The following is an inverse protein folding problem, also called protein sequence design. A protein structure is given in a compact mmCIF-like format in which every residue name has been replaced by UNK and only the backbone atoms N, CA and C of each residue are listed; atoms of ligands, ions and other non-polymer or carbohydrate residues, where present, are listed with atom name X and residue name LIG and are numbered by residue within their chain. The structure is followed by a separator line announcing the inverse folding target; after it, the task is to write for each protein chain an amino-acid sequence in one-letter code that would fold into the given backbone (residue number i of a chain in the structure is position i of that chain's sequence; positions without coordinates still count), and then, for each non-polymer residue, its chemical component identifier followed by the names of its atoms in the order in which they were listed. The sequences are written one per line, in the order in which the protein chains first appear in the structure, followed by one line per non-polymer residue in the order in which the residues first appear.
data_IF_856650568721
#
_entry.id   IF_856650568721
#
_cell.length_a   1.000
_cell.length_b   1.000
_cell.length_c   1.000
_cell.angle_alpha   90.00
_cell.angle_beta   90.00
_cell.angle_gamma   90.00
#
_symmetry.space_group_name_H-M   'P 1'
#
loop_
_entity.id
_entity.type
_entity.pdbx_description
1 polymer ?
#
# COMPACT_ATOMS: atom_id res chain seq x y z
N UNK A 1 28.47 -12.56 8.03
CA UNK A 1 27.69 -13.05 7.34
C UNK A 1 26.38 -13.23 6.93
N UNK A 2 25.62 -12.13 6.51
CA UNK A 2 24.01 -12.74 6.25
C UNK A 2 23.67 -12.99 4.83
N UNK A 3 23.65 -14.07 4.71
CA UNK A 3 23.10 -15.01 3.96
C UNK A 3 21.50 -14.04 3.43
N UNK A 4 21.68 -13.33 2.27
CA UNK A 4 20.90 -13.03 1.54
C UNK A 4 19.89 -13.72 0.30
N UNK A 5 18.83 -14.54 1.44
CA UNK A 5 17.87 -15.50 1.07
C UNK A 5 17.46 -15.08 -0.26
N UNK A 6 18.57 -15.58 -1.29
CA UNK A 6 18.58 -15.45 -2.61
C UNK A 6 17.22 -16.39 -3.02
N UNK A 7 16.10 -15.64 -3.28
CA UNK A 7 14.83 -16.45 -3.67
C UNK A 7 14.56 -17.50 -4.44
N UNK A 8 14.95 -18.52 -4.30
CA UNK A 8 14.76 -19.61 -5.12
C UNK A 8 12.88 -19.47 -6.80
N UNK A 9 13.41 -18.54 -7.33
CA UNK A 9 12.62 -19.03 -8.58
C UNK A 9 12.54 -19.71 -9.37
N UNK A 10 12.25 -20.81 -9.26
CA UNK A 10 11.78 -22.14 -10.03
C UNK A 10 12.61 -21.79 -10.68
N UNK A 11 13.25 -22.90 -11.72
CA UNK A 11 14.50 -22.56 -12.38
C UNK A 11 13.72 -22.56 -13.82
N UNK A 12 12.31 -22.81 -14.00
CA UNK A 12 11.40 -22.63 -15.41
C UNK A 12 11.16 -21.36 -15.10
N UNK A 13 11.11 -20.16 -14.21
CA UNK A 13 10.61 -18.77 -14.27
C UNK A 13 11.62 -17.87 -14.77
N UNK A 14 11.39 -17.18 -16.03
CA UNK A 14 11.64 -16.54 -17.01
C UNK A 14 11.49 -15.37 -16.31
N UNK A 15 12.29 -14.30 -16.01
CA UNK A 15 11.57 -12.59 -16.01
C UNK A 15 10.39 -12.39 -17.02
N UNK A 16 9.86 -13.29 -18.03
CA UNK A 16 9.01 -12.82 -18.79
C UNK A 16 8.36 -13.10 -17.81
N UNK A 17 7.73 -14.01 -17.41
CA UNK A 17 6.95 -14.42 -16.51
C UNK A 17 6.35 -13.44 -15.58
N UNK A 18 6.73 -12.59 -14.99
CA UNK A 18 6.50 -11.43 -14.42
C UNK A 18 6.00 -10.32 -14.84
N UNK A 19 4.73 -9.82 -15.37
CA UNK A 19 4.63 -8.66 -15.81
C UNK A 19 5.18 -7.33 -14.74
N UNK A 20 5.40 -6.33 -14.69
CA UNK A 20 5.04 -5.54 -14.01
C UNK A 20 3.98 -4.48 -14.43
N UNK A 21 3.73 -5.32 -13.00
CA UNK A 21 1.95 -4.40 -12.91
C UNK A 21 2.24 -2.66 -12.85
N UNK A 22 2.10 -1.99 -14.00
CA UNK A 22 2.50 -0.77 -13.54
C UNK A 22 1.30 0.19 -12.94
N UNK A 23 1.09 0.37 -11.66
CA UNK A 23 0.18 0.00 -10.54
C UNK A 23 -1.19 0.15 -11.05
N UNK A 24 -1.57 -1.30 -11.24
CA UNK A 24 -2.76 -1.52 -12.14
C UNK A 24 -3.77 -1.21 -11.06
N UNK A 25 -4.86 -0.54 -11.26
CA UNK A 25 -5.70 0.24 -10.55
C UNK A 25 -7.07 -0.85 -10.07
N UNK A 26 -6.55 -1.86 -9.56
CA UNK A 26 -7.62 -3.30 -9.30
C UNK A 26 -8.88 -2.35 -9.19
N UNK A 27 -9.54 -2.78 -9.73
CA UNK A 27 -11.51 -1.72 -9.79
C UNK A 27 -11.91 -1.95 -8.52
N UNK A 28 -12.08 -1.34 -7.06
CA UNK A 28 -12.47 -1.54 -6.11
C UNK A 28 -10.75 -1.31 -4.98
N UNK A 29 -10.05 -1.56 -5.15
CA UNK A 29 -8.62 -1.44 -4.94
C UNK A 29 -7.67 -0.35 -5.30
N UNK A 30 -8.31 1.31 -5.81
CA UNK A 30 -7.97 2.07 -6.82
C UNK A 30 -7.23 2.58 -6.12
N UNK A 31 -5.57 2.58 -6.58
CA UNK A 31 -4.75 3.99 -6.05
C UNK A 31 -4.17 3.02 -4.84
N UNK A 32 -2.69 2.39 -4.79
CA UNK A 32 -1.66 1.94 -4.00
C UNK A 32 -1.11 2.93 -4.29
N UNK A 33 -0.88 4.17 -4.81
CA UNK A 33 -0.28 5.03 -4.68
C UNK A 33 -1.13 6.34 -3.95
N UNK A 34 0.26 5.88 -2.79
CA UNK A 34 -0.14 7.20 -1.77
C UNK A 34 0.74 8.28 -1.91
N UNK A 35 0.17 9.51 -1.85
CA UNK A 35 1.06 10.63 -2.54
C UNK A 35 1.82 11.02 -0.99
N UNK A 36 2.87 11.51 -1.06
CA UNK A 36 3.48 11.95 0.46
C UNK A 36 2.28 12.89 1.19
N UNK A 37 1.73 13.90 0.63
CA UNK A 37 0.53 14.61 1.20
C UNK A 37 -0.41 13.55 2.22
N UNK A 38 -0.95 12.57 0.98
CA UNK A 38 -2.20 11.35 2.11
C UNK A 38 -1.48 10.42 2.97
N UNK A 39 0.07 10.09 2.71
CA UNK A 39 0.69 9.65 3.99
C UNK A 39 0.57 10.45 5.18
N UNK A 40 1.59 12.09 5.62
CA UNK A 40 1.25 12.67 5.89
C UNK A 40 0.38 12.82 6.77
N UNK A 41 -1.27 12.85 6.07
CA UNK A 41 -2.81 13.28 6.76
C UNK A 41 -3.07 11.71 7.66
N UNK A 42 -2.17 10.52 6.95
CA UNK A 42 -2.53 9.37 7.74
C UNK A 42 -2.20 9.24 9.08
N UNK A 43 -0.46 10.14 8.98
CA UNK A 43 0.30 9.67 10.46
C UNK A 43 -0.80 10.76 11.45
N UNK A 44 -0.94 11.61 11.03
CA UNK A 44 -1.64 13.17 11.43
C UNK A 44 -2.96 12.45 12.18
N UNK A 45 -3.23 12.15 11.52
CA UNK A 45 -4.78 11.06 12.00
C UNK A 45 -4.45 10.06 12.83
N UNK A 46 -3.18 9.43 12.64
CA UNK A 46 -3.31 8.37 13.56
C UNK A 46 -3.01 8.59 15.17
N UNK A 47 -1.80 9.87 15.23
CA UNK A 47 -1.87 10.39 16.40
C UNK A 47 -3.08 10.95 17.22
N UNK A 48 -3.52 11.61 16.35
CA UNK A 48 -4.89 12.53 16.87
C UNK A 48 -5.99 11.66 17.61
N UNK A 49 -6.77 10.69 16.61
CA UNK A 49 -7.63 10.32 16.80
C UNK A 49 -7.87 8.58 17.44
N UNK A 50 -6.00 7.72 17.33
CA UNK A 50 -6.50 6.66 18.27
C UNK A 50 -7.27 5.85 16.93
N UNK A 51 -6.84 5.18 15.59
CA UNK A 51 -7.52 4.57 15.44
C UNK A 51 -9.00 4.61 15.27
N UNK A 52 -9.46 5.37 15.51
CA UNK A 52 -11.02 5.80 14.84
C UNK A 52 -10.51 5.60 13.60
N UNK A 53 -10.72 4.99 13.11
CA UNK A 53 -10.49 4.49 11.16
C UNK A 53 -11.72 5.42 10.52
N UNK A 54 -12.94 5.39 11.09
CA UNK A 54 -14.21 6.50 9.96
C UNK A 54 -13.67 7.35 10.20
N UNK A 55 -12.53 8.45 11.51
CA UNK A 55 -12.78 9.68 11.14
C UNK A 55 -11.42 9.59 10.19
N UNK A 56 -10.16 8.89 10.57
CA UNK A 56 -9.02 9.18 9.69
C UNK A 56 -9.60 8.57 8.49
N UNK A 57 -10.31 8.02 7.92
CA UNK A 57 -10.58 8.34 6.37
C UNK A 57 -11.48 9.03 5.75
N UNK A 58 -12.34 10.29 6.79
CA UNK A 58 -12.58 11.58 6.58
C UNK A 58 -11.69 12.48 7.01
N UNK A 59 -10.37 12.12 7.51
CA UNK A 59 -9.29 13.25 7.50
C UNK A 59 -8.31 13.07 6.26
N UNK A 60 -8.01 11.79 5.57
CA UNK A 60 -7.75 11.35 4.05
C UNK A 60 -7.96 12.34 3.01
N UNK A 61 -9.60 12.42 3.45
CA UNK A 61 -10.50 12.44 2.66
C UNK A 61 -10.72 11.77 0.94
N UNK A 62 -9.08 11.60 0.82
CA UNK A 62 -9.25 10.82 -0.26
C UNK A 62 -8.72 9.32 -0.67
N UNK A 63 -8.91 8.59 0.62
CA UNK A 63 -8.94 6.73 0.81
C UNK A 63 -9.89 6.66 1.72
N UNK A 64 -10.20 5.22 1.66
CA UNK A 64 -11.29 4.47 2.05
C UNK A 64 -10.74 4.11 3.19
N UNK A 65 -11.46 3.66 4.16
CA UNK A 65 -11.51 2.99 5.52
C UNK A 65 -10.27 1.73 5.60
N UNK A 66 -10.95 1.16 4.40
CA UNK A 66 -10.36 0.06 4.04
C UNK A 66 -8.69 0.27 3.98
N UNK A 67 -8.34 1.06 2.56
CA UNK A 67 -7.38 1.49 2.48
C UNK A 67 -6.19 2.06 3.28
N UNK A 68 -6.51 3.00 4.15
CA UNK A 68 -5.66 3.62 5.61
C UNK A 68 -5.61 2.47 6.73
N UNK A 69 -6.13 1.13 6.64
CA UNK A 69 -5.69 0.48 7.21
C UNK A 69 -4.59 -0.89 6.34
N UNK A 70 -4.91 -0.47 5.55
CA UNK A 70 -3.81 -1.53 4.53
C UNK A 70 -2.58 -0.99 4.37
N UNK A 71 -2.03 0.41 4.33
CA UNK A 71 -1.04 1.29 4.23
C UNK A 71 0.10 0.92 5.26
#
# INVERSE_FOLDING_TARGET
LHDYDKGNLDAGMSQTDFIIMESAEIPGFGGTSWTDQETLLLLEALVILQAKWGDIAEHVDTKTKAQCMLH
#
